data_IF_003587887576
#
_entry.id   IF_003587887576
#
_cell.length_a   1.000
_cell.length_b   1.000
_cell.length_c   1.000
_cell.angle_alpha   90.00
_cell.angle_beta   90.00
_cell.angle_gamma   90.00
#
_symmetry.space_group_name_H-M   'P 1'
#
loop_
_entity.id
_entity.type
_entity.pdbx_description
1 polymer ?
#
# COMPACT_ATOMS: atom_id res chain seq x y z
N UNK A 1 -6.96 -3.39 29.40
CA UNK A 1 -7.27 -2.10 28.62
C UNK A 1 -7.25 -3.08 26.94
N UNK A 2 -6.00 -3.48 27.09
CA UNK A 2 -5.67 -4.06 25.57
C UNK A 2 -6.44 -5.62 25.55
N UNK A 3 -6.59 -6.53 26.58
CA UNK A 3 -6.95 -7.71 26.60
C UNK A 3 -8.38 -7.64 26.87
N UNK A 4 -9.28 -6.46 27.53
CA UNK A 4 -10.51 -6.27 28.05
C UNK A 4 -11.42 -6.05 26.46
N UNK A 5 -10.88 -5.27 25.94
CA UNK A 5 -11.08 -5.11 24.38
C UNK A 5 -11.08 -5.94 23.37
N UNK A 6 -9.75 -6.82 23.36
CA UNK A 6 -9.56 -8.03 22.56
C UNK A 6 -11.09 -8.74 22.98
N UNK A 7 -11.12 -9.23 24.49
CA UNK A 7 -12.10 -9.91 24.81
C UNK A 7 -13.37 -9.70 24.86
N UNK A 8 -13.59 -8.63 24.64
CA UNK A 8 -14.93 -7.82 24.24
C UNK A 8 -15.35 -7.98 22.66
N UNK A 9 -14.51 -7.72 22.18
CA UNK A 9 -14.24 -8.36 20.33
C UNK A 9 -14.54 -9.35 19.97
N UNK A 10 -14.28 -10.33 20.56
CA UNK A 10 -14.12 -11.89 20.54
C UNK A 10 -15.65 -12.61 20.89
N UNK A 11 -16.04 -11.56 22.43
CA UNK A 11 -17.64 -11.88 22.41
C UNK A 11 -18.61 -11.63 21.93
N UNK A 12 -18.41 -10.52 20.26
CA UNK A 12 -19.67 -10.66 19.44
C UNK A 12 -19.25 -11.52 18.56
N UNK A 13 -20.60 -11.40 18.18
CA UNK A 13 -21.15 -12.86 16.75
C UNK A 13 -20.21 -12.09 15.56
N UNK A 14 -19.36 -13.37 14.71
CA UNK A 14 -19.31 -13.51 13.62
C UNK A 14 -19.42 -12.19 13.04
N UNK A 15 -20.69 -12.39 12.63
CA UNK A 15 -21.10 -11.25 11.39
C UNK A 15 -20.83 -9.54 12.07
N UNK A 16 -20.55 -9.51 13.09
CA UNK A 16 -20.80 -8.34 13.85
C UNK A 16 -18.97 -8.24 13.57
N UNK A 17 -18.00 -9.28 14.01
CA UNK A 17 -16.92 -8.98 14.02
C UNK A 17 -15.97 -8.73 12.72
N UNK A 18 -16.44 -9.22 11.55
CA UNK A 18 -16.68 -8.83 9.90
C UNK A 18 -16.91 -8.08 9.79
N UNK A 19 -17.84 -7.17 9.98
CA UNK A 19 -18.31 -5.65 9.67
C UNK A 19 -17.25 -5.19 10.48
N UNK A 20 -17.27 -5.39 11.81
CA UNK A 20 -15.67 -3.66 12.44
C UNK A 20 -14.75 -3.94 11.57
N UNK A 21 -14.30 -5.37 10.95
CA UNK A 21 -12.96 -5.33 10.76
C UNK A 21 -13.43 -4.88 9.06
N UNK A 22 -14.44 -4.97 8.55
CA UNK A 22 -14.41 -4.19 7.01
C UNK A 22 -14.73 -3.02 7.43
N UNK A 23 -14.97 -2.68 8.25
CA UNK A 23 -15.48 -0.97 8.04
C UNK A 23 -13.98 -0.38 8.71
N UNK A 24 -12.73 -0.99 9.44
CA UNK A 24 -11.82 -0.57 9.93
C UNK A 24 -10.89 -0.67 8.88
N UNK A 25 -10.72 -1.81 7.72
CA UNK A 25 -10.02 -1.88 6.83
C UNK A 25 -10.15 -1.24 5.25
N UNK A 26 -12.05 -0.63 5.39
CA UNK A 26 -12.31 0.21 4.57
C UNK A 26 -11.44 1.80 4.46
N UNK A 27 -11.21 2.09 6.01
CA UNK A 27 -10.46 3.32 6.38
C UNK A 27 -8.82 3.45 5.77
N UNK A 28 -8.58 1.56 6.37
CA UNK A 28 -7.16 1.70 6.24
C UNK A 28 -7.02 1.34 4.99
N UNK A 29 -8.11 1.30 3.51
CA UNK A 29 -7.85 1.47 2.18
C UNK A 29 -7.87 2.78 1.85
N UNK A 30 -8.21 3.50 2.58
CA UNK A 30 -8.24 4.91 2.41
C UNK A 30 -7.09 5.99 2.58
N UNK A 31 -6.54 5.12 3.46
CA UNK A 31 -5.17 5.29 3.52
C UNK A 31 -4.13 4.89 2.49
N UNK A 32 -3.82 3.57 2.11
CA UNK A 32 -3.32 3.16 1.32
C UNK A 32 -3.38 3.98 -0.11
N UNK A 33 -5.00 4.61 -0.33
CA UNK A 33 -4.76 5.57 -1.28
C UNK A 33 -3.92 6.61 -1.27
N UNK A 34 -3.62 7.42 -0.16
CA UNK A 34 -2.61 8.11 0.34
C UNK A 34 -1.36 7.92 -0.38
N UNK A 35 -0.57 6.84 0.35
CA UNK A 35 0.31 6.01 0.04
C UNK A 35 0.73 5.92 -1.21
N UNK A 36 -0.13 4.79 -1.81
CA UNK A 36 -0.03 4.83 -3.85
C UNK A 36 0.15 6.52 -4.41
N UNK A 37 -0.85 7.35 -4.44
CA UNK A 37 -0.59 8.35 -4.58
C UNK A 37 1.00 9.36 -4.10
N UNK A 38 1.15 9.29 -2.85
CA UNK A 38 1.88 10.19 -2.31
C UNK A 38 3.22 9.87 -2.52
N UNK A 39 3.81 8.08 -2.08
CA UNK A 39 4.93 8.11 -2.09
C UNK A 39 5.93 8.12 -3.61
N UNK A 40 5.65 7.81 -4.69
CA UNK A 40 6.42 7.83 -5.43
C UNK A 40 6.31 9.80 -5.77
N UNK A 41 5.81 10.49 -5.56
CA UNK A 41 5.89 11.85 -5.81
C UNK A 41 7.01 12.60 -4.65
N UNK A 42 7.18 11.61 -3.17
CA UNK A 42 7.75 12.21 -2.56
C UNK A 42 9.20 11.66 -2.49
N UNK A 43 9.43 10.25 -3.26
CA UNK A 43 11.00 9.67 -3.83
C UNK A 43 11.01 11.06 -5.27
N UNK A 44 10.51 11.14 -5.89
CA UNK A 44 10.73 11.89 -7.20
C UNK A 44 11.43 13.03 -6.40
N UNK A 45 10.73 13.83 -5.75
CA UNK A 45 11.20 15.26 -5.36
C UNK A 45 12.24 14.92 -4.10
N UNK A 46 12.48 13.77 -3.63
CA UNK A 46 14.17 13.72 -2.74
C UNK A 46 15.33 13.47 -3.73
N UNK A 47 15.17 12.38 -5.06
CA UNK A 47 15.53 12.16 -6.14
C UNK A 47 16.72 14.13 -6.58
N UNK A 48 15.78 14.21 -7.01
CA UNK A 48 15.73 15.69 -7.30
C UNK A 48 16.74 16.08 -6.33
N UNK A 49 16.43 16.26 -5.26
CA UNK A 49 17.09 17.39 -4.47
C UNK A 49 18.65 16.51 -4.27
N UNK A 50 18.53 15.39 -4.15
CA UNK A 50 19.88 14.51 -4.35
C UNK A 50 20.71 14.44 -5.37
N UNK A 51 19.97 15.05 -6.97
CA UNK A 51 20.85 14.77 -8.07
C UNK A 51 21.52 16.36 -8.10
N UNK A 52 20.69 17.59 -7.27
CA UNK A 52 21.08 18.82 -7.79
C UNK A 52 22.21 19.19 -6.86
N UNK A 53 22.23 18.64 -5.27
CA UNK A 53 23.65 18.44 -4.46
C UNK A 53 24.60 17.85 -5.05
N UNK A 54 24.41 16.69 -5.68
CA UNK A 54 25.86 16.01 -6.42
C UNK A 54 26.11 17.04 -7.79
N UNK A 55 25.23 17.73 -8.60
CA UNK A 55 25.68 18.46 -9.77
C UNK A 55 25.79 19.99 -9.05
N UNK A 56 26.22 20.06 -8.29
CA UNK A 56 26.66 21.58 -7.01
C UNK A 56 25.55 22.64 -7.55
N UNK A 57 24.39 22.27 -8.11
CA UNK A 57 23.15 23.27 -8.60
C UNK A 57 22.10 23.62 -7.39
N UNK A 58 21.77 24.90 -7.78
CA UNK A 58 20.86 25.67 -6.41
C UNK A 58 19.90 25.19 -6.14
N UNK A 59 20.07 24.79 -5.08
CA UNK A 59 18.79 23.82 -4.22
C UNK A 59 17.44 25.12 -4.87
N UNK A 60 16.12 24.16 -4.77
CA UNK A 60 14.80 24.42 -5.17
C UNK A 60 13.83 24.64 -3.57
N UNK A 61 13.77 25.72 -3.60
CA UNK A 61 12.44 25.59 -2.34
C UNK A 61 11.33 24.70 -2.96
N UNK A 62 10.70 23.49 -2.27
CA UNK A 62 9.68 22.94 -2.48
C UNK A 62 8.77 22.56 -0.89
N UNK A 63 7.09 22.97 -1.40
CA UNK A 63 6.23 22.83 -0.88
C UNK A 63 6.33 21.48 -0.15
N UNK A 64 6.03 21.60 1.44
CA UNK A 64 6.16 20.59 2.34
C UNK A 64 4.97 19.61 1.77
N UNK A 65 5.71 18.57 1.43
CA UNK A 65 4.59 17.51 0.83
C UNK A 65 5.07 15.75 1.76
N UNK A 66 4.04 15.20 2.25
CA UNK A 66 4.49 14.52 3.46
C UNK A 66 2.64 13.24 2.79
N UNK A 67 3.33 12.51 3.63
CA UNK A 67 1.99 11.24 3.54
C UNK A 67 0.79 12.34 4.57
N UNK A 68 0.96 12.77 5.30
CA UNK A 68 -0.06 13.49 6.01
C UNK A 68 -0.21 14.92 5.71
N UNK A 69 0.47 15.81 4.99
CA UNK A 69 0.98 16.94 5.00
C UNK A 69 0.89 17.15 3.35
N UNK A 70 0.05 18.24 2.36
CA UNK A 70 -0.99 18.84 2.30
C UNK A 70 -2.38 18.11 3.02
N UNK A 71 -3.12 18.69 3.79
CA UNK A 71 -4.47 17.95 3.85
C UNK A 71 -5.07 17.45 2.13
N UNK A 72 -5.78 16.37 2.27
CA UNK A 72 -6.56 15.86 0.97
C UNK A 72 -7.11 17.20 0.43
N UNK A 73 -6.97 17.34 -1.35
CA UNK A 73 -7.49 18.33 -1.97
C UNK A 73 -8.18 17.54 -3.22
N UNK A 74 -9.19 18.34 -3.88
CA UNK A 74 -9.88 18.59 -5.37
C UNK A 74 -8.49 18.79 -6.26
N UNK A 75 -8.24 17.79 -7.49
CA UNK A 75 -6.74 18.06 -8.01
C UNK A 75 -7.30 19.20 -9.13
N UNK A 76 -8.41 19.37 -9.36
CA UNK A 76 -9.33 20.22 -10.74
C UNK A 76 -9.49 21.58 -9.82
N UNK A 77 -10.22 21.34 -8.25
CA UNK A 77 -10.16 23.50 -7.68
C UNK A 77 -9.46 23.54 -6.58
N UNK A 78 -8.37 22.05 -6.26
CA UNK A 78 -7.84 23.03 -5.07
C UNK A 78 -8.34 22.69 -3.67
N UNK A 79 -9.68 23.04 -4.10
CA UNK A 79 -10.68 22.60 -2.33
C UNK A 79 -9.96 21.64 -1.50
N UNK A 80 -10.07 22.32 -0.34
CA UNK A 80 -9.50 21.00 0.94
C UNK A 80 -11.01 20.23 0.96
N UNK A 81 -10.78 19.20 0.97
CA UNK A 81 -11.68 17.77 1.10
C UNK A 81 -12.11 17.64 2.91
N UNK A 82 -13.55 17.35 2.79
CA UNK A 82 -13.87 17.74 4.22
C UNK A 82 -13.77 15.91 4.60
N UNK A 83 -13.88 15.54 6.37
CA UNK A 83 -14.20 14.09 6.35
C UNK A 83 -15.12 13.56 5.94
N UNK A 84 -16.27 13.80 6.26
CA UNK A 84 -17.54 13.25 5.68
C UNK A 84 -17.16 13.04 4.21
N UNK A 85 -16.37 14.07 2.94
CA UNK A 85 -16.59 13.18 1.93
C UNK A 85 -15.26 12.59 1.62
N UNK A 86 -14.69 11.93 2.87
CA UNK A 86 -13.26 10.92 2.75
C UNK A 86 -13.86 9.58 3.51
N UNK A 87 -15.15 9.43 4.16
CA UNK A 87 -15.52 8.43 4.53
C UNK A 87 -15.47 7.38 3.43
N UNK A 88 -14.79 6.32 3.12
CA UNK A 88 -14.40 5.28 2.38
C UNK A 88 -15.70 4.68 1.43
N UNK A 89 -15.49 4.07 0.55
CA UNK A 89 -16.72 3.50 -0.61
C UNK A 89 -18.21 4.44 -0.61
N UNK A 90 -18.93 4.82 0.58
CA UNK A 90 -19.56 5.69 0.69
C UNK A 90 -19.51 7.38 0.25
N UNK A 91 -18.48 7.57 0.41
CA UNK A 91 -18.45 9.01 0.20
C UNK A 91 -18.56 8.73 -1.60
N UNK A 92 -18.00 8.44 -2.03
CA UNK A 92 -18.01 8.25 -3.35
C UNK A 92 -19.34 7.93 -4.02
N UNK A 93 -20.27 6.90 -3.14
CA UNK A 93 -21.19 6.47 -4.01
C UNK A 93 -22.57 7.81 -3.52
N UNK A 94 -22.66 8.26 -2.61
CA UNK A 94 -23.42 9.71 -2.33
C UNK A 94 -23.00 10.96 -2.99
N UNK A 95 -21.82 11.32 -3.33
CA UNK A 95 -21.42 12.41 -4.30
C UNK A 95 -21.75 11.81 -5.99
N UNK A 96 -22.14 10.66 -6.12
CA UNK A 96 -22.35 10.00 -7.48
C UNK A 96 -20.77 10.30 -8.57
N UNK A 97 -19.62 10.05 -7.60
CA UNK A 97 -18.41 10.07 -8.16
C UNK A 97 -17.96 11.56 -8.16
N UNK A 98 -18.12 12.29 -8.40
CA UNK A 98 -18.02 13.58 -8.10
C UNK A 98 -17.53 14.48 -7.11
N UNK A 99 -16.94 15.42 -7.54
CA UNK A 99 -16.59 16.72 -6.36
C UNK A 99 -17.75 17.16 -6.48
N UNK A 100 -18.05 17.86 -4.73
CA UNK A 100 -19.23 18.47 -4.31
C UNK A 100 -18.78 19.91 -5.06
N UNK A 101 -17.28 19.97 -5.36
CA UNK A 101 -17.34 21.99 -5.65
C UNK A 101 -17.14 22.18 -6.82
N UNK A 102 -16.63 21.41 -7.83
CA UNK A 102 -16.33 21.70 -9.15
C UNK A 102 -17.40 20.51 -10.17
N UNK A 103 -17.62 19.44 -9.36
CA UNK A 103 -18.11 18.86 -10.32
C UNK A 103 -16.82 17.59 -11.17
N UNK A 104 -16.29 17.61 -10.82
CA UNK A 104 -14.93 17.02 -11.33
C UNK A 104 -15.03 15.21 -11.24
N UNK A 105 -14.82 14.82 -12.32
CA UNK A 105 -15.02 12.98 -11.38
C UNK A 105 -14.21 12.74 -10.96
N UNK A 106 -13.90 11.79 -9.85
CA UNK A 106 -13.28 11.02 -8.89
C UNK A 106 -13.15 9.83 -9.65
N UNK A 107 -11.66 9.43 -10.01
CA UNK A 107 -11.31 7.86 -10.14
C UNK A 107 -11.89 7.02 -9.94
N UNK A 108 -12.58 5.74 -10.07
CA UNK A 108 -13.10 4.52 -9.56
C UNK A 108 -12.03 3.66 -8.92
N UNK A 109 -10.23 4.51 -9.35
CA UNK A 109 -9.36 3.37 -8.82
C UNK A 109 -9.55 3.48 -7.01
N UNK A 110 -10.22 4.68 -7.07
CA UNK A 110 -9.96 5.04 -5.20
C UNK A 110 -10.92 3.95 -4.63
N UNK A 111 -12.24 4.06 -4.61
CA UNK A 111 -13.11 3.49 -4.04
C UNK A 111 -12.81 2.02 -4.35
N UNK A 112 -12.25 1.28 -5.17
CA UNK A 112 -12.01 0.01 -5.44
C UNK A 112 -10.62 -0.33 -4.65
N UNK A 113 -9.88 0.56 -4.36
CA UNK A 113 -8.78 0.20 -3.05
C UNK A 113 -9.18 -0.42 -2.28
N UNK A 114 -10.34 0.56 -1.59
CA UNK A 114 -10.79 1.15 -0.62
C UNK A 114 -11.86 -0.57 0.13
N UNK A 115 -12.43 -1.24 -0.90
CA UNK A 115 -13.27 -2.25 -0.83
C UNK A 115 -12.16 -3.13 -1.43
N UNK A 116 -11.13 -3.52 -2.04
CA UNK A 116 -10.37 -4.48 -1.79
C UNK A 116 -9.83 -4.93 -0.39
N UNK A 117 -9.48 -3.36 -0.10
CA UNK A 117 -8.52 -3.67 0.99
C UNK A 117 -9.64 -4.24 2.19
N UNK A 118 -10.82 -3.45 2.36
CA UNK A 118 -12.20 -3.86 3.49
C UNK A 118 -12.24 -5.49 3.08
N UNK A 119 -12.43 -6.47 1.79
CA UNK A 119 -12.55 -7.53 1.76
C UNK A 119 -11.63 -8.54 1.72
N UNK A 120 -10.56 -8.31 1.05
CA UNK A 120 -8.77 -8.92 1.89
C UNK A 120 -8.55 -8.85 3.00
N UNK A 121 -8.86 -7.66 4.07
CA UNK A 121 -8.69 -7.86 5.15
C UNK A 121 -10.08 -8.78 6.01
N UNK A 122 -10.89 -8.73 5.80
CA UNK A 122 -12.33 -9.19 5.85
C UNK A 122 -11.82 -10.89 6.16
N UNK A 123 -11.45 -11.45 4.60
CA UNK A 123 -10.98 -12.52 4.30
C UNK A 123 -9.94 -13.37 5.34
N UNK A 124 -8.72 -12.34 5.47
CA UNK A 124 -7.56 -13.05 6.07
C UNK A 124 -8.07 -12.80 7.58
N UNK A 125 -8.91 -12.04 8.19
CA UNK A 125 -9.71 -12.31 10.02
C UNK A 125 -10.41 -13.35 9.76
N UNK A 126 -11.16 -13.71 8.74
CA UNK A 126 -12.17 -14.78 8.91
C UNK A 126 -10.84 -16.34 8.57
N UNK A 127 -10.05 -16.23 8.35
CA UNK A 127 -9.21 -17.69 8.04
C UNK A 127 -8.31 -17.75 9.03
N UNK A 128 -7.47 -16.47 9.69
CA UNK A 128 -6.43 -16.76 10.32
C UNK A 128 -7.35 -15.92 12.19
N UNK A 129 -8.24 -15.53 11.71
CA UNK A 129 -8.89 -15.09 13.19
C UNK A 129 -7.58 -13.74 13.72
N UNK A 130 -8.08 -13.39 14.97
CA UNK A 130 -7.89 -12.27 16.24
C UNK A 130 -6.32 -12.67 16.45
N UNK A 131 -5.45 -13.48 15.90
CA UNK A 131 -4.26 -13.83 16.93
C UNK A 131 -2.41 -12.85 15.77
N UNK A 132 -1.89 -13.54 16.12
CA UNK A 132 -0.36 -12.80 15.67
C UNK A 132 -0.20 -12.79 14.21
N UNK A 133 -0.78 -14.41 13.60
CA UNK A 133 -0.97 -14.90 12.41
C UNK A 133 -1.54 -13.62 11.33
N UNK A 134 -2.90 -13.44 11.65
CA UNK A 134 -3.53 -12.98 11.17
C UNK A 134 -3.39 -11.41 11.28
N UNK A 135 -2.65 -11.00 12.30
CA UNK A 135 -2.37 -9.65 12.22
C UNK A 135 -1.02 -9.61 11.37
N UNK A 136 0.15 -10.04 10.85
CA UNK A 136 0.97 -9.76 9.94
C UNK A 136 0.71 -10.61 8.65
N UNK A 137 -1.01 -11.27 8.33
CA UNK A 137 -1.06 -11.24 7.04
C UNK A 137 -1.71 -9.89 6.69
N UNK A 138 -2.37 -9.36 7.50
CA UNK A 138 -3.46 -8.11 7.27
C UNK A 138 -2.48 -7.27 6.64
N UNK A 139 -0.89 -6.85 7.08
CA UNK A 139 0.33 -6.12 7.40
C UNK A 139 0.76 -6.23 5.76
N UNK A 140 0.82 -7.93 5.74
CA UNK A 140 1.48 -8.16 4.10
C UNK A 140 0.21 -7.81 2.90
N UNK A 141 -1.11 -8.20 3.65
CA UNK A 141 -2.44 -7.17 2.08
C UNK A 141 -2.05 -5.96 2.33
N UNK A 142 -2.12 -5.26 2.87
CA UNK A 142 -2.15 -3.55 3.11
C UNK A 142 -0.96 -3.09 2.34
N UNK A 143 0.36 -4.01 2.40
CA UNK A 143 1.34 -3.72 1.98
C UNK A 143 1.45 -4.21 0.36
N UNK A 144 1.13 -5.24 -0.27
CA UNK A 144 0.55 -5.83 -1.37
C UNK A 144 -0.50 -4.98 -2.46
N UNK A 145 -1.25 -4.80 -1.72
CA UNK A 145 -2.41 -3.35 -1.92
C UNK A 145 -1.81 -2.31 -2.67
N UNK A 146 -1.02 -1.96 -1.82
CA UNK A 146 -0.10 0.05 -2.01
C UNK A 146 0.94 -0.57 -3.13
N UNK A 147 1.74 -1.72 -3.02
CA UNK A 147 2.85 -1.92 -3.97
C UNK A 147 2.01 -2.18 -5.98
N UNK A 148 1.31 -2.50 -5.38
CA UNK A 148 -0.03 -2.77 -6.80
C UNK A 148 -0.62 -1.47 -7.41
N UNK A 149 -0.92 -0.84 -6.25
CA UNK A 149 -1.17 0.23 -6.90
C UNK A 149 -0.26 1.54 -7.31
N UNK A 150 0.85 1.29 -6.65
CA UNK A 150 1.88 2.38 -7.38
C UNK A 150 2.54 1.65 -8.63
N UNK A 151 3.05 0.67 -8.46
CA UNK A 151 2.89 -0.26 -10.34
C UNK A 151 1.99 0.09 -11.04
N UNK A 152 0.76 -0.49 -10.89
CA UNK A 152 -0.41 0.13 -11.63
C UNK A 152 -0.16 1.62 -12.35
N UNK A 153 0.30 2.33 -11.68
CA UNK A 153 0.63 4.03 -11.67
C UNK A 153 1.88 4.44 -12.32
N UNK A 154 3.01 3.97 -11.85
CA UNK A 154 4.09 4.10 -12.28
C UNK A 154 4.87 3.35 -12.77
N UNK A 155 4.82 2.01 -12.87
CA UNK A 155 5.43 1.00 -13.45
C UNK A 155 6.88 0.69 -12.40
N UNK A 156 6.67 1.38 -11.45
CA UNK A 156 7.83 1.82 -10.37
C UNK A 156 7.44 0.45 -9.05
N UNK A 157 8.47 -0.21 -8.54
CA UNK A 157 8.39 -1.05 -7.32
C UNK A 157 9.32 -0.19 -5.80
N UNK A 158 8.63 0.27 -5.07
CA UNK A 158 9.88 1.40 -4.21
C UNK A 158 10.43 0.18 -3.05
N UNK A 159 12.03 0.22 -2.98
CA UNK A 159 12.70 -0.25 -2.50
C UNK A 159 12.12 -0.49 -0.59
N UNK A 160 12.05 1.00 -0.70
CA UNK A 160 11.40 0.95 1.07
C UNK A 160 10.20 0.71 1.16
N UNK A 161 9.47 0.14 0.52
CA UNK A 161 8.47 -1.19 0.89
C UNK A 161 8.93 -2.44 0.90
N UNK A 162 9.47 -2.60 -0.50
CA UNK A 162 9.46 -4.43 -0.63
C UNK A 162 10.64 -4.81 0.07
N UNK A 163 11.85 -3.66 0.62
CA UNK A 163 12.75 -4.64 1.26
C UNK A 163 12.34 -5.34 2.62
N UNK A 164 11.53 -4.07 3.27
CA UNK A 164 11.31 -4.43 5.07
C UNK A 164 10.24 -5.69 4.61
N UNK A 165 9.66 -5.74 3.87
CA UNK A 165 8.22 -6.83 3.76
C UNK A 165 9.18 -7.92 3.21
N UNK A 166 10.34 -8.02 2.88
CA UNK A 166 10.82 -9.36 2.37
C UNK A 166 11.60 -9.71 3.97
N UNK A 167 12.63 -8.73 4.52
CA UNK A 167 12.81 -9.12 5.63
C UNK A 167 12.27 -9.57 6.65
N UNK A 168 10.65 -8.99 6.94
CA UNK A 168 10.00 -9.12 7.83
C UNK A 168 9.40 -10.70 7.34
N UNK A 169 9.05 -10.72 6.32
CA UNK A 169 9.15 -12.65 5.75
C UNK A 169 9.66 -13.31 6.59
N UNK A 170 10.97 -12.98 6.05
CA UNK A 170 12.22 -13.76 7.02
C UNK A 170 12.44 -13.88 8.12
N UNK A 171 12.24 -12.65 8.99
CA UNK A 171 12.27 -12.17 10.35
C UNK A 171 10.83 -13.31 11.27
N UNK A 172 9.74 -13.38 10.38
CA UNK A 172 8.72 -14.07 10.98
C UNK A 172 8.76 -15.82 10.76
N UNK A 173 9.53 -15.92 9.88
CA UNK A 173 9.67 -17.17 9.51
C UNK A 173 10.77 -18.03 10.95
N UNK A 174 12.03 -17.12 10.92
CA UNK A 174 12.56 -17.84 12.49
C UNK A 174 11.43 -18.09 13.54
N UNK A 175 10.57 -17.64 13.90
CA UNK A 175 9.27 -17.83 15.11
C UNK A 175 8.46 -18.95 14.59
N UNK A 176 8.61 -19.65 13.27
CA UNK A 176 7.92 -20.51 12.69
C UNK A 176 6.24 -19.54 12.52
N UNK A 177 6.20 -18.54 11.96
CA UNK A 177 4.68 -17.90 12.28
C UNK A 177 3.84 -19.05 11.01
N UNK A 178 4.72 -18.90 9.63
CA UNK A 178 3.95 -19.75 8.81
C UNK A 178 4.44 -20.62 8.36
N UNK A 179 5.84 -20.24 8.35
CA UNK A 179 6.79 -21.34 7.28
C UNK A 179 8.38 -21.31 8.03
N UNK A 180 9.31 -22.51 8.16
CA UNK A 180 10.15 -22.67 8.25
C UNK A 180 11.48 -21.72 7.83
N UNK A 181 12.22 -21.35 8.60
CA UNK A 181 13.23 -20.33 7.64
C UNK A 181 14.24 -21.09 6.70
N UNK A 182 14.60 -22.11 6.76
CA UNK A 182 14.56 -23.00 5.06
C UNK A 182 14.01 -22.54 4.22
N UNK A 183 12.86 -22.63 4.46
CA UNK A 183 11.70 -22.66 2.76
C UNK A 183 11.64 -21.17 2.66
N UNK A 184 11.47 -20.28 3.83
CA UNK A 184 11.80 -18.48 3.60
C UNK A 184 12.84 -18.34 2.31
N UNK A 185 14.21 -18.89 2.90
CA UNK A 185 15.60 -18.49 2.33
C UNK A 185 15.81 -18.92 1.08
N UNK A 186 14.93 -20.06 0.86
CA UNK A 186 15.12 -20.71 -0.53
C UNK A 186 13.69 -20.11 -1.08
N UNK A 187 12.65 -19.40 -1.05
CA UNK A 187 11.68 -18.93 -1.70
C UNK A 187 12.23 -17.49 -2.07
N UNK A 188 12.73 -16.68 -1.24
CA UNK A 188 13.35 -15.57 -1.47
C UNK A 188 14.93 -15.79 -2.79
N UNK A 189 15.10 -16.60 -2.43
CA UNK A 189 16.18 -16.66 -3.77
C UNK A 189 15.61 -17.18 -5.00
N UNK A 190 14.64 -18.10 -4.94
CA UNK A 190 14.09 -18.42 -6.13
C UNK A 190 13.06 -17.28 -6.82
N UNK A 191 12.89 -16.73 -5.57
CA UNK A 191 11.76 -15.68 -6.40
C UNK A 191 12.88 -14.48 -7.29
N UNK A 192 14.13 -14.24 -6.38
CA UNK A 192 14.66 -13.36 -6.64
C UNK A 192 15.80 -13.99 -8.25
N UNK A 193 16.47 -15.06 -8.02
CA UNK A 193 16.66 -15.80 -9.37
C UNK A 193 15.61 -15.64 -10.59
N UNK A 194 13.94 -15.81 -10.46
CA UNK A 194 13.44 -16.07 -11.50
C UNK A 194 12.94 -14.98 -11.90
N UNK A 195 13.27 -13.88 -11.34
CA UNK A 195 13.16 -12.60 -12.10
C UNK A 195 14.11 -11.52 -12.37
N UNK A 196 15.65 -12.21 -12.03
CA UNK A 196 16.75 -11.52 -12.33
C UNK A 196 16.65 -12.61 -14.46
N UNK A 197 16.59 -13.76 -13.90
CA UNK A 197 16.54 -14.76 -15.16
C UNK A 197 15.64 -14.02 -16.47
N UNK A 198 14.48 -13.74 -16.05
CA UNK A 198 13.70 -13.04 -16.76
C UNK A 198 14.27 -11.59 -17.27
N UNK A 199 14.67 -10.86 -16.93
CA UNK A 199 14.94 -9.71 -17.11
C UNK A 199 16.43 -10.06 -17.49
N UNK A 200 17.10 -10.65 -17.53
CA UNK A 200 18.93 -11.06 -18.05
C UNK A 200 18.31 -11.44 -19.71
N UNK A 201 16.96 -12.74 -19.72
CA UNK A 201 16.47 -13.38 -20.66
C UNK A 201 16.35 -11.81 -22.46
N UNK A 202 15.63 -10.84 -21.53
CA UNK A 202 14.78 -10.32 -22.04
C UNK A 202 15.99 -9.54 -22.92
N UNK A 203 16.98 -8.87 -22.02
CA UNK A 203 17.92 -7.83 -22.17
C UNK A 203 19.00 -8.99 -23.25
N UNK A 204 19.15 -10.13 -22.71
CA UNK A 204 20.06 -10.61 -24.18
C UNK A 204 18.87 -10.86 -25.46
N UNK A 205 18.14 -10.70 -25.66
CA UNK A 205 17.09 -11.04 -26.87
C UNK A 205 17.09 -9.95 -27.56
N UNK A 206 16.44 -8.90 -26.79
CA UNK A 206 15.91 -7.66 -27.13
C UNK A 206 17.27 -6.44 -27.40
N UNK A 207 18.67 -6.52 -26.54
CA UNK A 207 19.58 -6.06 -26.47
C UNK A 207 19.21 -4.52 -25.59
N UNK A 208 17.97 -4.47 -25.23
CA UNK A 208 17.51 -3.24 -24.63
C UNK A 208 17.20 -3.50 -23.40
N UNK A 209 17.25 -2.68 -21.99
CA UNK A 209 16.38 -3.12 -20.74
C UNK A 209 15.52 -2.79 -20.65
N UNK A 210 14.95 -3.66 -20.54
CA UNK A 210 13.48 -3.98 -20.43
C UNK A 210 12.95 -3.95 -18.66
N UNK A 211 13.56 -4.24 -17.30
CA UNK A 211 12.96 -4.31 -16.26
C UNK A 211 14.18 -3.89 -15.66
N UNK A 212 13.95 -2.79 -14.53
CA UNK A 212 15.11 -2.33 -13.49
C UNK A 212 15.67 -3.53 -12.89
N UNK A 213 16.65 -3.80 -12.60
CA UNK A 213 17.41 -4.71 -11.31
C UNK A 213 16.61 -4.64 -9.85
N UNK A 214 15.97 -3.72 -10.18
CA UNK A 214 15.28 -3.35 -8.09
C UNK A 214 13.84 -3.90 -8.02
N UNK A 215 13.36 -3.96 -9.41
CA UNK A 215 11.87 -5.44 -9.38
C UNK A 215 12.76 -6.97 -9.00
N UNK A 216 14.15 -7.08 -9.30
CA UNK A 216 14.52 -8.54 -8.90
C UNK A 216 14.50 -9.39 -7.86
#
# INVERSE_FOLDING_TARGET
MLNDLLGAFQALPLPAQLAVVFCFAALMGSFLNVVIYRLPIMMERDWQAQARDILALPAVEQEVFTLTLPRSRCRDCGRTVRALENIPIISYIVMGGKCRGCGARISWFYPLVELLTAVLATFVFWHFGANAQGFFALFFVFTLIALTGIDLKTQFLPDIITLPLMWAGIILSFWHIYLPLETAVIGALVGYLSLWLVATLFKVLFKKEGMGLGDA
#
